data_IF_612462281164
#
_entry.id   IF_612462281164
#
_cell.length_a   1.000
_cell.length_b   1.000
_cell.length_c   1.000
_cell.angle_alpha   90.00
_cell.angle_beta   90.00
_cell.angle_gamma   90.00
#
_symmetry.space_group_name_H-M   'P 1'
#
loop_
_entity.id
_entity.type
_entity.pdbx_description
1 polymer ?
#
# COMPACT_ATOMS: atom_id res chain seq x y z
N UNK A 1 -39.30 1.54 -41.90
CA UNK A 1 -38.78 0.57 -41.14
C UNK A 1 -37.03 0.06 -41.38
N UNK A 2 -35.80 0.76 -40.75
CA UNK A 2 -35.00 0.37 -40.91
C UNK A 2 -34.17 0.57 -39.45
N UNK A 3 -34.64 1.36 -38.59
CA UNK A 3 -34.02 1.98 -37.11
C UNK A 3 -33.37 0.85 -36.52
N UNK A 4 -34.27 -0.56 -36.51
CA UNK A 4 -33.81 -1.70 -36.13
C UNK A 4 -32.86 -2.88 -35.97
N UNK A 5 -32.38 -2.75 -37.31
CA UNK A 5 -31.31 -2.97 -37.87
C UNK A 5 -30.07 -2.34 -37.17
N UNK A 6 -30.09 -1.10 -36.78
CA UNK A 6 -29.11 -0.23 -36.11
C UNK A 6 -29.03 -0.62 -34.62
N UNK A 7 -30.68 -0.25 -33.97
CA UNK A 7 -30.72 -0.52 -32.27
C UNK A 7 -30.34 -1.67 -32.01
N UNK A 8 -30.77 -2.73 -32.73
CA UNK A 8 -30.43 -4.27 -32.19
C UNK A 8 -28.74 -4.16 -31.85
N UNK A 9 -27.93 -4.46 -32.82
CA UNK A 9 -26.70 -4.48 -32.25
C UNK A 9 -26.13 -3.90 -31.85
N UNK A 10 -26.31 -2.53 -31.51
CA UNK A 10 -25.97 -1.19 -30.37
C UNK A 10 -26.02 -2.05 -29.35
N UNK A 11 -27.77 -1.84 -28.79
CA UNK A 11 -28.20 -2.58 -27.87
C UNK A 11 -27.46 -3.62 -27.42
N UNK A 12 -27.15 -4.74 -28.03
CA UNK A 12 -26.41 -6.13 -27.82
C UNK A 12 -24.78 -5.58 -27.19
N UNK A 13 -24.31 -4.67 -27.88
CA UNK A 13 -22.96 -4.00 -26.94
C UNK A 13 -23.15 -3.71 -26.18
N UNK A 14 -23.99 -2.63 -25.76
CA UNK A 14 -24.05 -2.38 -24.59
C UNK A 14 -24.57 -3.40 -23.66
N UNK A 15 -24.81 -4.30 -23.70
CA UNK A 15 -25.49 -5.42 -22.81
C UNK A 15 -24.27 -6.59 -22.53
N UNK A 16 -23.74 -6.54 -23.35
CA UNK A 16 -22.15 -7.51 -23.46
C UNK A 16 -21.48 -6.37 -22.43
N UNK A 17 -21.17 -5.23 -23.06
CA UNK A 17 -20.23 -4.06 -22.32
C UNK A 17 -20.34 -4.25 -21.31
N UNK A 18 -21.93 -3.93 -20.39
CA UNK A 18 -22.33 -3.94 -18.60
C UNK A 18 -22.01 -5.09 -18.45
N UNK A 19 -22.06 -6.62 -18.55
CA UNK A 19 -22.44 -7.25 -18.48
C UNK A 19 -20.63 -7.62 -18.46
N UNK A 20 -19.83 -7.64 -19.39
CA UNK A 20 -18.32 -7.59 -18.90
C UNK A 20 -17.32 -7.11 -18.20
N UNK A 21 -18.31 -5.55 -18.01
CA UNK A 21 -17.67 -5.16 -17.06
C UNK A 21 -18.08 -5.07 -15.36
N UNK A 22 -19.18 -5.43 -15.52
CA UNK A 22 -19.69 -6.26 -13.96
C UNK A 22 -19.26 -7.17 -13.65
N UNK A 23 -18.74 -8.42 -14.37
CA UNK A 23 -17.89 -9.86 -14.27
C UNK A 23 -16.32 -8.80 -13.40
N UNK A 24 -16.02 -8.08 -14.32
CA UNK A 24 -14.71 -7.58 -14.01
C UNK A 24 -15.07 -7.40 -12.37
N UNK A 25 -15.56 -6.49 -12.16
CA UNK A 25 -16.14 -5.46 -11.33
C UNK A 25 -15.83 -6.63 -9.88
N UNK A 26 -16.82 -7.31 -10.53
CA UNK A 26 -16.82 -8.69 -8.83
C UNK A 26 -15.79 -9.65 -9.16
N UNK A 27 -15.13 -10.04 -10.14
CA UNK A 27 -13.87 -10.26 -10.19
C UNK A 27 -12.71 -9.62 -9.33
N UNK A 28 -13.07 -8.14 -9.34
CA UNK A 28 -11.42 -7.72 -9.44
C UNK A 28 -11.68 -6.99 -7.41
N UNK A 29 -12.24 -7.63 -6.53
CA UNK A 29 -12.34 -7.73 -5.19
C UNK A 29 -12.96 -6.50 -4.63
N UNK A 30 -13.44 -5.59 -5.71
CA UNK A 30 -13.82 -3.71 -4.95
C UNK A 30 -14.66 -4.06 -4.26
N UNK A 31 -15.94 -4.76 -4.09
CA UNK A 31 -16.32 -5.33 -2.81
C UNK A 31 -16.17 -5.85 -1.71
N UNK A 32 -14.70 -6.37 -1.70
CA UNK A 32 -13.78 -7.02 -0.44
C UNK A 32 -13.69 -6.36 0.44
N UNK A 33 -13.09 -5.33 -0.02
CA UNK A 33 -12.58 -4.13 1.28
C UNK A 33 -14.06 -3.48 1.53
N UNK A 34 -14.96 -3.48 2.62
CA UNK A 34 -15.46 -2.92 3.20
C UNK A 34 -15.49 -2.38 4.34
N UNK A 35 -14.04 -2.74 4.68
CA UNK A 35 -13.69 -2.00 6.32
C UNK A 35 -12.63 -1.54 6.21
N UNK A 36 -11.66 -1.35 5.60
CA UNK A 36 -10.07 -0.71 5.69
C UNK A 36 -10.13 0.51 5.26
N UNK A 37 -10.77 1.39 4.41
CA UNK A 37 -10.66 2.72 3.88
C UNK A 37 -10.40 3.84 4.77
N UNK A 38 -11.20 3.69 5.54
CA UNK A 38 -10.83 4.97 6.56
C UNK A 38 -9.61 5.11 7.51
N UNK A 39 -9.24 3.35 8.07
CA UNK A 39 -8.34 2.94 8.53
C UNK A 39 -7.19 3.50 7.90
N UNK A 40 -6.79 3.22 7.17
CA UNK A 40 -5.78 3.30 6.18
C UNK A 40 -4.85 4.72 6.45
N UNK A 41 -6.27 6.29 6.56
CA UNK A 41 -5.76 7.52 5.93
C UNK A 41 -5.44 7.87 7.65
N UNK A 42 -5.72 7.30 8.49
CA UNK A 42 -5.23 7.07 10.15
C UNK A 42 -3.72 6.85 10.51
N UNK A 43 -3.19 5.89 9.72
CA UNK A 43 -2.36 5.39 9.99
C UNK A 43 -1.17 5.26 9.33
N UNK A 44 -1.38 6.21 7.72
CA UNK A 44 -0.49 6.49 6.55
C UNK A 44 0.64 7.99 6.94
N UNK A 45 0.18 8.48 8.33
CA UNK A 45 1.33 9.89 8.82
C UNK A 45 1.86 9.77 9.63
N UNK A 46 2.19 8.70 10.35
CA UNK A 46 3.71 8.59 10.98
C UNK A 46 4.89 8.36 9.98
N UNK A 47 5.91 8.82 9.86
CA UNK A 47 6.87 8.58 9.49
C UNK A 47 8.11 7.77 10.57
N UNK A 48 7.88 6.99 9.67
CA UNK A 48 9.26 6.11 9.69
C UNK A 48 10.16 6.56 10.71
N UNK A 49 10.85 6.31 11.62
CA UNK A 49 12.06 7.03 12.47
C UNK A 49 13.43 6.82 11.56
N UNK A 50 14.13 7.24 10.90
CA UNK A 50 14.87 6.73 10.06
C UNK A 50 16.10 5.73 10.57
N UNK A 51 15.69 4.43 10.35
CA UNK A 51 16.53 3.35 10.37
C UNK A 51 17.98 3.69 10.16
N UNK A 52 18.55 4.34 11.26
CA UNK A 52 20.33 4.43 11.68
C UNK A 52 20.78 2.70 10.94
N UNK A 53 20.61 2.13 9.96
CA UNK A 53 21.33 1.44 9.23
C UNK A 53 22.90 0.71 10.35
N UNK A 54 22.77 -0.42 11.17
CA UNK A 54 24.13 -0.19 11.85
C UNK A 54 25.36 -0.63 11.21
N UNK A 55 25.61 -0.19 10.12
CA UNK A 55 27.02 -0.11 9.34
C UNK A 55 27.76 0.78 9.39
N UNK A 56 27.21 1.90 9.86
CA UNK A 56 28.59 3.41 9.88
C UNK A 56 28.31 3.10 11.32
N UNK A 57 29.65 2.24 11.58
CA UNK A 57 30.23 2.12 12.69
C UNK A 57 31.71 3.16 11.81
N UNK A 58 32.00 4.47 12.70
CA UNK A 58 33.55 5.04 12.64
C UNK A 58 34.21 3.98 13.18
N UNK A 59 35.14 3.46 12.67
CA UNK A 59 36.54 2.73 13.17
C UNK A 59 37.26 3.68 12.84
N UNK A 60 37.62 4.44 13.82
CA UNK A 60 38.98 4.84 14.55
C UNK A 60 39.36 4.93 15.92
N UNK A 61 40.85 4.97 15.91
CA UNK A 61 41.33 4.50 16.89
C UNK A 61 41.96 5.71 17.49
N UNK A 62 41.90 5.73 19.01
CA UNK A 62 42.84 6.61 19.65
C UNK A 62 42.43 6.50 20.94
N UNK A 63 43.31 5.53 21.77
CA UNK A 63 43.65 6.40 23.53
C UNK A 63 43.10 7.12 24.13
N UNK A 64 42.94 6.54 25.69
CA UNK A 64 43.17 7.01 26.75
C UNK A 64 42.53 6.12 27.54
N UNK A 65 43.26 5.18 28.73
CA UNK A 65 44.32 5.87 29.61
C UNK A 65 43.31 6.46 30.77
N UNK A 66 43.06 5.86 31.54
CA UNK A 66 42.91 6.35 33.23
C UNK A 66 42.00 5.23 33.94
N UNK A 67 43.32 4.34 34.72
CA UNK A 67 42.52 3.50 36.03
C UNK A 67 42.24 4.75 36.82
N UNK A 68 40.81 4.31 37.22
CA UNK A 68 40.79 3.79 39.04
C UNK A 68 39.34 2.95 39.39
N UNK A 69 39.60 1.88 39.84
CA UNK A 69 38.67 0.83 40.37
C UNK A 69 37.83 1.77 41.93
N UNK A 70 37.20 1.00 42.79
CA UNK A 70 36.31 0.24 42.56
C UNK A 70 34.97 0.31 43.64
N UNK A 71 34.10 -0.22 43.29
CA UNK A 71 32.82 -0.43 44.10
C UNK A 71 32.92 0.33 45.88
N UNK A 72 31.78 0.88 45.98
CA UNK A 72 31.16 0.99 47.42
C UNK A 72 29.57 1.08 47.31
N UNK A 73 28.86 -0.32 47.40
CA UNK A 73 28.14 -0.64 48.76
C UNK A 73 27.09 0.80 49.08
#
# INVERSE_FOLDING_TARGET
MNVIYILLPVAFLFAIGFLWAFIRSVKGGQFDDTQTPAMRILHDDDPAPPQRSASDAPSDSAAEDDSDKPADA
#
